data_IF_024325757636
#
_entry.id   IF_024325757636
#
_cell.length_a   1.000
_cell.length_b   1.000
_cell.length_c   1.000
_cell.angle_alpha   90.00
_cell.angle_beta   90.00
_cell.angle_gamma   90.00
#
_symmetry.space_group_name_H-M   'P 1'
#
loop_
_entity.id
_entity.type
_entity.pdbx_description
1 polymer ?
#
# COMPACT_ATOMS: atom_id res chain seq x y z
N UNK A 1 -18.14 -11.68 -14.07
CA UNK A 1 -17.34 -10.92 -12.98
C UNK A 1 -16.35 -11.60 -13.24
N UNK A 2 -15.06 -10.53 -13.79
CA UNK A 2 -13.36 -11.39 -14.00
C UNK A 2 -13.48 -10.55 -12.40
N UNK A 3 -12.81 -11.43 -11.27
CA UNK A 3 -11.63 -10.94 -10.25
C UNK A 3 -10.74 -10.43 -11.22
N UNK A 4 -10.46 -9.29 -11.60
CA UNK A 4 -9.12 -8.98 -11.59
C UNK A 4 -8.18 -9.14 -10.16
N UNK A 5 -7.94 -10.27 -10.30
CA UNK A 5 -6.41 -10.64 -9.45
C UNK A 5 -5.18 -9.78 -9.37
N UNK A 6 -5.24 -8.79 -8.20
CA UNK A 6 -3.86 -8.05 -8.36
C UNK A 6 -3.03 -8.94 -7.97
N UNK A 7 -1.99 -8.58 -9.06
CA UNK A 7 -0.54 -9.59 -9.20
C UNK A 7 0.27 -8.48 -8.37
N UNK A 8 0.98 -8.91 -7.28
CA UNK A 8 2.27 -8.43 -6.22
C UNK A 8 3.15 -8.41 -7.18
N UNK A 9 4.06 -7.24 -7.06
CA UNK A 9 5.14 -6.69 -7.61
C UNK A 9 6.46 -8.03 -7.00
N UNK A 10 7.31 -8.27 -8.31
CA UNK A 10 8.53 -8.80 -7.67
C UNK A 10 9.71 -7.60 -6.69
N UNK A 11 9.92 -8.27 -5.83
CA UNK A 11 10.62 -7.38 -4.80
C UNK A 11 12.05 -7.37 -4.83
N UNK A 12 12.85 -7.07 -4.59
CA UNK A 12 14.38 -7.50 -4.14
C UNK A 12 14.51 -7.60 -2.37
N UNK A 13 15.30 -8.38 -2.25
CA UNK A 13 15.54 -8.41 -0.52
C UNK A 13 15.83 -6.92 0.03
N UNK A 14 14.93 -6.64 1.00
CA UNK A 14 14.78 -5.43 2.04
C UNK A 14 13.58 -4.59 1.44
N UNK A 15 13.44 -4.72 0.19
CA UNK A 15 12.44 -4.07 -0.22
C UNK A 15 10.99 -4.29 0.59
N UNK A 16 10.35 -3.39 -0.06
CA UNK A 16 8.94 -3.71 1.09
C UNK A 16 7.67 -3.16 -0.48
N UNK A 17 6.63 -3.86 -0.10
CA UNK A 17 5.52 -3.48 -0.77
C UNK A 17 4.02 -3.03 -0.08
N UNK A 18 3.71 -1.92 -0.21
CA UNK A 18 2.39 -1.17 -0.08
C UNK A 18 1.45 -1.10 -0.65
N UNK A 19 0.19 -2.04 -0.08
CA UNK A 19 -0.79 -2.32 -0.96
C UNK A 19 -2.11 -1.12 0.17
N UNK A 20 -2.50 -0.25 -0.52
CA UNK A 20 -4.10 0.78 0.00
C UNK A 20 -5.07 0.38 -0.32
N UNK A 21 -5.35 0.23 0.56
CA UNK A 21 -7.27 0.35 0.73
C UNK A 21 -7.84 1.05 1.29
N UNK A 22 -9.23 1.07 1.07
CA UNK A 22 -10.15 1.86 2.29
C UNK A 22 -10.22 1.12 2.94
N UNK A 23 -10.36 1.84 4.07
CA UNK A 23 -10.80 1.26 5.48
C UNK A 23 -12.25 0.76 5.82
N UNK A 24 -12.64 1.11 5.05
CA UNK A 24 -14.48 1.07 5.20
C UNK A 24 -15.06 -0.07 4.27
N UNK A 25 -14.54 -0.20 2.75
CA UNK A 25 -14.93 -0.92 2.17
C UNK A 25 -14.22 -2.49 1.85
N UNK A 26 -12.47 -2.22 2.35
CA UNK A 26 -11.76 -3.21 1.73
C UNK A 26 -11.29 -3.49 0.45
N UNK A 27 -11.59 -2.31 -0.38
CA UNK A 27 -11.38 -2.27 -2.04
C UNK A 27 -10.17 -1.47 -1.64
N UNK A 28 -9.18 -2.18 -3.10
CA UNK A 28 -7.87 -1.53 -3.00
C UNK A 28 -8.01 -0.39 -4.12
N UNK A 29 -7.66 0.92 -3.63
CA UNK A 29 -8.03 1.79 -3.96
C UNK A 29 -6.54 1.76 -5.33
N UNK A 30 -7.58 1.99 -6.17
CA UNK A 30 -6.85 2.36 -8.30
C UNK A 30 -7.34 3.48 -8.29
N UNK A 31 -6.89 3.69 -9.51
CA UNK A 31 -6.04 5.39 -10.27
C UNK A 31 -7.15 6.51 -10.37
N UNK A 32 -8.61 6.48 -9.55
CA UNK A 32 -9.74 7.36 -9.42
C UNK A 32 -10.42 7.37 -7.90
N UNK A 33 -9.51 6.54 -7.51
CA UNK A 33 -10.63 6.67 -5.35
C UNK A 33 -9.93 7.83 -4.94
N UNK A 34 -8.82 8.18 -4.96
CA UNK A 34 -8.07 9.06 -4.28
C UNK A 34 -7.05 9.31 -5.35
N UNK A 35 -7.24 10.87 -6.02
CA UNK A 35 -6.37 11.19 -6.92
C UNK A 35 -4.92 11.24 -6.51
N UNK A 36 -4.08 10.52 -7.34
CA UNK A 36 -2.47 10.07 -7.10
C UNK A 36 -1.93 10.77 -7.07
N UNK A 37 -2.03 11.12 -5.46
CA UNK A 37 -0.93 12.31 -5.12
C UNK A 37 1.02 11.30 -5.21
N UNK A 38 1.74 11.71 -6.26
CA UNK A 38 2.72 11.04 -6.28
C UNK A 38 3.04 10.46 -7.85
N UNK A 39 3.45 10.63 -8.74
CA UNK A 39 3.47 10.07 -10.06
C UNK A 39 3.15 9.13 -11.09
N UNK A 40 2.11 8.97 -11.27
CA UNK A 40 1.94 8.25 -12.41
C UNK A 40 1.89 6.96 -12.55
N UNK A 41 2.21 6.06 -11.09
CA UNK A 41 2.01 4.92 -10.68
C UNK A 41 0.87 4.03 -11.57
N UNK A 42 0.96 3.25 -12.01
CA UNK A 42 -0.17 1.88 -12.67
C UNK A 42 -0.14 1.35 -11.78
N UNK A 43 0.42 0.76 -11.44
CA UNK A 43 0.31 -0.54 -9.86
C UNK A 43 -0.54 0.26 -8.47
N UNK A 44 -1.41 -0.51 -8.29
CA UNK A 44 -1.98 -0.56 -6.87
C UNK A 44 -0.67 -0.80 -5.98
N UNK A 45 0.71 -0.74 -5.91
CA UNK A 45 1.49 -1.05 -5.07
C UNK A 45 2.13 -0.21 -4.92
N UNK A 46 2.88 0.28 -3.77
CA UNK A 46 4.02 1.29 -3.51
C UNK A 46 5.34 0.81 -3.45
N UNK A 47 6.44 0.46 -3.61
CA UNK A 47 7.32 -0.05 -3.19
C UNK A 47 8.44 0.83 -2.50
N UNK A 48 8.79 0.21 -1.36
CA UNK A 48 9.95 1.16 -0.54
C UNK A 48 11.08 0.33 -0.68
N UNK A 49 12.46 0.95 -0.32
CA UNK A 49 13.64 0.26 -0.11
C UNK A 49 14.04 -0.25 1.18
N UNK A 50 13.42 0.17 1.87
CA UNK A 50 13.20 -0.44 3.45
C UNK A 50 12.04 -0.37 4.12
N UNK A 51 11.89 -1.09 5.10
CA UNK A 51 10.82 -0.91 6.12
C UNK A 51 10.68 -0.03 6.74
N UNK A 52 11.96 1.08 7.37
CA UNK A 52 11.96 2.50 7.94
C UNK A 52 11.17 3.42 7.01
N UNK A 53 11.62 3.37 5.08
CA UNK A 53 10.99 4.32 4.76
C UNK A 53 9.78 4.06 4.61
N UNK A 54 8.98 2.85 4.69
CA UNK A 54 7.76 2.49 4.30
C UNK A 54 7.03 3.12 5.34
N UNK A 55 7.44 3.02 7.04
CA UNK A 55 6.75 3.53 7.62
C UNK A 55 7.06 4.58 8.14
N UNK A 56 8.10 5.47 7.60
CA UNK A 56 8.06 6.88 7.30
C UNK A 56 6.76 7.27 6.31
N UNK A 57 6.76 6.33 5.21
CA UNK A 57 5.78 7.14 4.24
C UNK A 57 4.45 7.02 4.36
N UNK A 58 3.96 5.72 5.24
CA UNK A 58 2.54 5.44 6.15
C UNK A 58 2.18 6.67 6.56
N UNK A 59 3.37 7.30 7.27
CA UNK A 59 2.35 8.44 8.61
C UNK A 59 2.20 8.98 7.65
N UNK A 60 2.94 9.82 6.23
CA UNK A 60 2.58 10.71 5.59
C UNK A 60 1.02 10.41 4.61
N UNK A 61 0.74 9.18 4.62
CA UNK A 61 -0.43 8.41 3.86
C UNK A 61 -1.28 8.74 4.54
N UNK A 62 -0.96 8.03 5.89
CA UNK A 62 -2.33 8.58 7.32
C UNK A 62 -2.99 9.92 7.49
N UNK A 63 -1.56 11.09 6.89
CA UNK A 63 -2.35 12.61 7.32
C UNK A 63 -2.85 12.56 5.88
N UNK A 64 -2.70 12.20 4.59
CA UNK A 64 -3.33 13.09 3.69
C UNK A 64 -4.81 12.12 3.15
N UNK A 65 -5.04 10.64 3.81
CA UNK A 65 -6.28 10.72 4.01
C UNK A 65 -6.03 9.15 5.50
N UNK A 66 -6.91 9.97 6.49
CA UNK A 66 -7.27 9.01 7.57
C UNK A 66 -7.89 7.72 7.35
N UNK A 67 -8.85 7.44 6.18
CA UNK A 67 -9.45 6.19 6.19
C UNK A 67 -8.77 5.43 5.20
N UNK A 68 -7.50 5.45 5.12
CA UNK A 68 -6.46 4.15 4.81
C UNK A 68 -6.27 3.05 5.40
N UNK A 69 -6.08 1.88 4.89
CA UNK A 69 -5.62 0.64 5.76
C UNK A 69 -4.64 0.34 4.85
N UNK A 70 -3.62 0.26 5.23
CA UNK A 70 -1.96 -0.47 4.45
C UNK A 70 -1.64 -2.11 4.92
N UNK A 71 -1.05 -2.38 3.69
CA UNK A 71 -0.90 -3.76 3.60
C UNK A 71 0.00 -3.98 3.45
N UNK A 72 1.03 -4.37 4.35
CA UNK A 72 2.48 -4.28 4.63
C UNK A 72 3.69 -5.52 3.38
N UNK A 73 3.82 -6.00 2.38
CA UNK A 73 4.53 -7.50 2.52
C UNK A 73 5.52 -7.15 2.06
N UNK A 74 6.76 -8.18 2.50
CA UNK A 74 8.29 -8.76 2.17
C UNK A 74 8.54 -9.06 0.80
N UNK A 75 9.91 -9.21 0.64
CA UNK A 75 10.14 -9.85 -0.66
C UNK A 75 9.45 -11.31 -1.12
N UNK A 76 9.37 -12.22 0.04
CA UNK A 76 8.63 -13.34 -0.56
C UNK A 76 7.35 -13.37 -0.74
N UNK A 77 6.55 -12.34 -0.65
CA UNK A 77 5.42 -12.02 -1.06
C UNK A 77 4.56 -12.35 0.79
N UNK A 78 5.26 -12.39 1.46
CA UNK A 78 4.47 -12.60 3.29
C UNK A 78 3.92 -11.70 3.62
N UNK A 79 2.45 -11.12 4.17
CA UNK A 79 2.09 -10.47 4.46
C UNK A 79 2.81 -9.95 6.20
N UNK A 80 3.63 -8.67 6.39
CA UNK A 80 4.46 -8.20 7.24
C UNK A 80 3.62 -7.78 8.27
N UNK A 81 2.58 -6.96 7.96
CA UNK A 81 1.50 -6.28 8.74
C UNK A 81 0.30 -5.42 8.29
N UNK A 82 -0.64 -5.07 8.56
CA UNK A 82 -1.89 -4.40 8.57
C UNK A 82 -1.78 -3.08 9.45
N UNK A 83 -1.92 -1.91 8.79
CA UNK A 83 -1.38 -0.52 9.17
C UNK A 83 -3.16 0.12 9.33
N UNK A 84 -3.20 0.76 10.09
CA UNK A 84 -4.46 1.64 10.16
C UNK A 84 -4.63 3.07 10.92
N UNK A 85 -4.76 3.94 10.29
CA UNK A 85 -4.85 5.53 11.49
C UNK A 85 -5.58 4.70 13.04
N UNK A 86 -4.96 5.49 13.84
CA UNK A 86 -4.94 4.82 15.29
C UNK A 86 -4.24 3.69 15.75
N UNK A 87 -3.51 2.70 14.93
CA UNK A 87 -2.75 1.43 15.66
C UNK A 87 -1.45 2.03 15.25
N UNK A 88 -1.04 3.22 14.80
CA UNK A 88 0.34 3.47 14.34
C UNK A 88 1.04 4.69 15.75
#
# INVERSE_FOLDING_TARGET
MNLNCVEAPTLEYGQIALLLCDSRTGHVLQKNGIDLFLQGQEEPFFIEDSIEKAKSNIIRLFQINPNLEILMYDHNGALIEILRQGMV
#
